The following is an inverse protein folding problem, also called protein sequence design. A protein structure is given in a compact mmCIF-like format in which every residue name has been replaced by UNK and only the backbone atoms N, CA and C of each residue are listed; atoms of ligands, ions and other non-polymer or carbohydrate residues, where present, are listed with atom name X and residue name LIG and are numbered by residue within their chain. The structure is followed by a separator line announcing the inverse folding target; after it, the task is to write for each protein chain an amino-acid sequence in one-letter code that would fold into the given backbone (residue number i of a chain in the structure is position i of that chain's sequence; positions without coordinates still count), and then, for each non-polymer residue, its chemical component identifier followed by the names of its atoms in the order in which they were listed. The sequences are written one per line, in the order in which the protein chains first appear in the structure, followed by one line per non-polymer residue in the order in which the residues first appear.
data_IF_426026358536
#
_entry.id   IF_426026358536
#
_cell.length_a   1.000
_cell.length_b   1.000
_cell.length_c   1.000
_cell.angle_alpha   90.00
_cell.angle_beta   90.00
_cell.angle_gamma   90.00
#
_symmetry.space_group_name_H-M   'P 1'
#
loop_
_entity.id
_entity.type
_entity.pdbx_description
1 polymer ?
#
# COMPACT_ATOMS: atom_id res chain seq x y z
N UNK A 1 -12.39 -1.70 12.22
CA UNK A 1 -11.49 -2.62 12.20
C UNK A 1 -10.18 -2.09 12.78
N UNK A 2 -9.50 -3.11 13.34
CA UNK A 2 -7.83 -2.32 13.65
C UNK A 2 -7.69 -3.87 13.53
N UNK A 3 -6.02 -3.75 13.00
CA UNK A 3 -5.08 -4.81 13.15
C UNK A 3 -3.90 -4.43 13.38
N UNK A 4 -3.07 -5.04 14.37
CA UNK A 4 -1.57 -5.75 14.45
C UNK A 4 -0.86 -6.94 13.70
N UNK A 5 -0.09 -6.45 13.21
CA UNK A 5 0.95 -8.04 12.93
C UNK A 5 2.15 -7.48 13.63
N UNK A 6 2.71 -8.36 14.25
CA UNK A 6 4.42 -8.20 14.78
C UNK A 6 4.75 -9.64 14.25
N UNK A 7 6.23 -9.16 13.24
CA UNK A 7 6.92 -9.87 12.95
C UNK A 7 8.29 -10.03 13.18
N UNK A 8 8.76 -11.10 14.05
CA UNK A 8 10.60 -11.04 14.37
C UNK A 8 11.07 -11.97 13.59
N UNK A 9 12.23 -11.19 13.15
CA UNK A 9 12.94 -11.92 12.13
C UNK A 9 14.39 -12.04 13.01
N UNK A 10 14.98 -12.94 12.18
CA UNK A 10 16.84 -12.84 13.46
C UNK A 10 17.89 -12.66 11.84
N UNK A 11 19.10 -13.11 12.25
CA UNK A 11 19.74 -12.84 11.45
C UNK A 11 19.90 -14.11 10.27
N UNK A 12 20.22 -13.64 8.73
CA UNK A 12 19.65 -14.76 7.85
C UNK A 12 18.04 -15.11 7.36
N UNK A 13 17.44 -14.70 8.31
CA UNK A 13 16.01 -14.97 7.56
C UNK A 13 15.47 -14.36 6.55
N UNK A 14 14.07 -14.78 6.04
CA UNK A 14 13.84 -14.62 4.81
C UNK A 14 12.06 -14.38 5.02
N UNK A 15 12.13 -13.13 5.09
CA UNK A 15 10.51 -12.57 4.71
C UNK A 15 9.78 -12.40 3.83
N UNK A 16 8.79 -12.85 3.13
CA UNK A 16 7.87 -12.10 2.30
C UNK A 16 5.78 -11.95 2.92
N UNK A 17 5.58 -10.47 3.08
CA UNK A 17 4.42 -10.42 3.78
C UNK A 17 3.94 -9.91 2.60
N UNK A 18 2.28 -10.16 1.94
CA UNK A 18 1.29 -9.77 0.79
C UNK A 18 0.35 -9.30 2.09
N UNK A 19 -0.55 -7.95 1.80
CA UNK A 19 -0.99 -7.26 3.20
C UNK A 19 -2.08 -6.22 1.71
N UNK A 20 -3.22 -6.58 2.12
CA UNK A 20 -4.06 -5.58 1.23
C UNK A 20 -5.82 -4.85 1.85
N UNK A 21 -5.98 -3.87 1.45
CA UNK A 21 -7.20 -4.13 1.76
C UNK A 21 -8.00 -3.07 0.82
N UNK A 22 -9.30 -3.14 0.95
CA UNK A 22 -10.35 -2.50 -0.52
C UNK A 22 -10.94 -1.95 -0.13
N UNK A 23 -12.15 -1.26 -0.97
CA UNK A 23 -12.77 -0.16 -0.46
C UNK A 23 -13.83 -0.34 -0.31
N UNK A 24 -13.97 -1.49 0.14
CA UNK A 24 -15.28 -2.16 0.58
C UNK A 24 -16.17 -2.95 -0.14
N UNK A 25 -16.99 -3.26 0.25
CA UNK A 25 -18.28 -3.97 -0.67
C UNK A 25 -18.57 -2.98 -1.79
N UNK A 26 -17.70 -3.16 -3.09
CA UNK A 26 -17.47 -2.49 -4.22
C UNK A 26 -18.96 -2.66 -5.03
N UNK A 27 -19.12 -4.28 -5.23
CA UNK A 27 -20.48 -4.54 -5.85
C UNK A 27 -21.79 -4.02 -5.55
N UNK A 28 -21.69 -3.61 -3.71
CA UNK A 28 -22.93 -3.45 -3.05
C UNK A 28 -23.14 -2.10 -2.92
N UNK A 29 -22.47 -1.04 -3.86
CA UNK A 29 -22.03 0.56 -3.90
C UNK A 29 -21.44 0.52 -2.70
N UNK A 30 -20.63 0.26 -1.44
CA UNK A 30 -19.87 0.66 -0.65
C UNK A 30 -18.68 1.16 -1.29
N UNK A 31 -18.26 2.52 -1.04
CA UNK A 31 -16.60 2.69 -1.12
C UNK A 31 -16.26 3.52 -0.25
N UNK A 32 -15.24 3.04 0.40
CA UNK A 32 -14.83 3.81 1.42
C UNK A 32 -15.53 4.56 2.58
N UNK A 33 -16.76 3.66 2.94
CA UNK A 33 -17.64 4.24 3.65
C UNK A 33 -17.63 3.83 4.97
N UNK A 34 -16.86 3.19 5.83
CA UNK A 34 -16.04 2.69 6.89
C UNK A 34 -15.69 4.01 7.54
N UNK A 35 -16.14 3.49 8.99
CA UNK A 35 -15.64 4.58 10.27
C UNK A 35 -13.92 4.94 10.39
N UNK A 36 -13.95 3.94 10.58
CA UNK A 36 -12.36 3.45 11.13
C UNK A 36 -11.84 2.33 10.12
N UNK A 37 -10.55 1.90 9.28
CA UNK A 37 -9.64 1.01 9.19
C UNK A 37 -8.38 1.14 9.92
N UNK A 38 -8.10 0.24 10.48
CA UNK A 38 -6.45 0.53 11.04
C UNK A 38 -5.23 -0.21 11.00
N UNK A 39 -4.41 -0.93 10.10
CA UNK A 39 -3.50 -1.78 10.25
C UNK A 39 -2.09 -1.46 9.99
N UNK A 40 -1.70 -2.49 11.00
CA UNK A 40 -0.06 -1.84 11.75
C UNK A 40 0.54 -3.16 11.11
N UNK A 41 1.95 -3.25 10.08
CA UNK A 41 2.88 -3.72 10.05
C UNK A 41 4.08 -4.09 10.89
N UNK A 42 4.63 -4.98 11.61
CA UNK A 42 5.84 -4.11 12.34
C UNK A 42 6.71 -5.45 11.82
N UNK A 43 8.15 -5.06 11.68
CA UNK A 43 8.99 -6.16 11.32
C UNK A 43 9.88 -5.74 12.75
N UNK A 44 10.41 -6.43 13.42
CA UNK A 44 11.52 -6.29 14.58
C UNK A 44 12.70 -7.22 13.94
N UNK A 45 13.83 -6.66 14.41
CA UNK A 45 14.97 -7.60 14.18
C UNK A 45 15.03 -8.22 15.73
N UNK A 46 16.59 -8.74 15.85
CA UNK A 46 16.85 -9.03 16.98
C UNK A 46 16.80 -7.83 18.20
N UNK A 47 16.85 -8.46 19.69
CA UNK A 47 16.27 -7.46 20.67
C UNK A 47 15.31 -6.46 20.56
N UNK A 48 14.10 -7.19 20.07
CA UNK A 48 13.21 -5.67 19.17
C UNK A 48 13.10 -4.42 18.41
N UNK A 49 14.46 -4.55 17.73
CA UNK A 49 14.73 -3.53 17.22
C UNK A 49 14.00 -3.40 15.71
N UNK A 50 13.47 -1.78 15.84
CA UNK A 50 12.49 -1.89 14.33
C UNK A 50 13.73 -1.93 12.88
N UNK A 51 13.26 -3.00 12.11
CA UNK A 51 13.18 -3.02 10.66
C UNK A 51 12.37 -2.16 9.76
N UNK A 52 10.81 -2.31 9.81
CA UNK A 52 9.71 -1.54 9.26
C UNK A 52 9.02 -1.64 10.28
N UNK A 53 8.08 -0.16 10.63
CA UNK A 53 7.19 -0.02 10.86
C UNK A 53 6.12 0.71 10.28
N UNK A 54 4.89 -0.59 9.90
CA UNK A 54 4.26 0.58 8.90
C UNK A 54 2.73 0.33 9.81
N UNK A 55 2.12 1.59 9.47
CA UNK A 55 0.71 1.90 10.25
C UNK A 55 -0.12 2.61 8.84
N UNK A 56 -1.37 2.37 8.53
CA UNK A 56 -2.04 2.13 7.73
C UNK A 56 -3.66 3.29 8.89
N UNK A 57 -3.66 4.16 8.72
CA UNK A 57 -5.09 5.11 9.39
C UNK A 57 -5.81 5.50 8.26
N UNK A 58 -7.26 5.32 8.06
CA UNK A 58 -8.44 5.73 7.44
C UNK A 58 -9.17 5.74 8.51
N UNK A 59 -9.53 6.85 8.75
CA UNK A 59 -11.01 7.34 9.32
C UNK A 59 -11.28 8.76 8.53
N UNK A 60 -12.18 8.96 9.55
CA UNK A 60 -12.78 10.18 8.13
C UNK A 60 -12.56 12.04 9.37
N UNK A 61 -11.74 12.35 8.44
CA UNK A 61 -10.95 13.54 8.92
C UNK A 61 -12.27 14.51 9.12
N UNK A 62 -11.64 15.74 9.54
CA UNK A 62 -12.42 17.24 9.28
C UNK A 62 -12.83 17.73 8.19
N UNK A 63 -11.01 17.50 7.27
CA UNK A 63 -11.56 18.37 6.02
C UNK A 63 -11.56 17.14 4.86
N UNK A 64 -11.56 15.83 5.25
CA UNK A 64 -12.03 15.15 4.28
C UNK A 64 -12.23 13.42 4.77
N UNK A 65 -13.28 13.49 3.72
CA UNK A 65 -13.66 11.68 4.10
C UNK A 65 -12.65 10.66 3.60
N UNK A 66 -12.70 9.38 3.78
CA UNK A 66 -11.50 8.38 3.36
C UNK A 66 -11.77 7.99 1.80
N UNK A 67 -12.66 8.44 1.25
CA UNK A 67 -13.32 8.55 0.01
C UNK A 67 -12.40 9.31 -0.93
N UNK A 68 -12.12 11.09 -0.70
CA UNK A 68 -11.93 11.75 -1.09
C UNK A 68 -10.29 11.87 -0.66
N UNK A 69 -9.77 10.93 0.04
CA UNK A 69 -8.74 10.62 -0.24
C UNK A 69 -7.68 9.29 -0.72
N UNK A 70 -8.97 8.63 -0.50
CA UNK A 70 -8.41 7.48 -1.43
C UNK A 70 -8.77 7.63 -3.23
N UNK A 71 -9.27 8.36 -3.82
CA UNK A 71 -9.62 8.62 -4.84
C UNK A 71 -10.26 7.62 -6.04
N UNK A 72 -9.65 7.20 -6.78
CA UNK A 72 -10.29 6.19 -8.00
C UNK A 72 -9.32 4.64 -7.45
N UNK A 73 -8.43 4.75 -5.98
CA UNK A 73 -7.92 3.36 -5.74
C UNK A 73 -9.27 2.44 -5.25
N UNK A 74 -9.14 1.24 -5.77
CA UNK A 74 -10.42 0.39 -5.22
C UNK A 74 -9.57 -0.32 -3.78
N UNK A 75 -8.43 -0.65 -4.16
CA UNK A 75 -7.51 -2.09 -4.01
C UNK A 75 -6.16 -1.02 -2.90
N UNK A 76 -5.90 -1.37 -2.26
CA UNK A 76 -4.21 -1.05 -1.60
C UNK A 76 -3.52 -2.06 -1.08
N UNK A 77 -2.46 -2.64 -1.96
CA UNK A 77 -1.81 -3.54 -1.16
C UNK A 77 -0.68 -3.22 -0.79
N UNK A 78 0.15 -4.05 -0.21
CA UNK A 78 1.53 -3.70 0.78
C UNK A 78 2.14 -5.20 0.20
N UNK A 79 3.70 -5.26 -0.28
CA UNK A 79 4.33 -6.44 -0.58
C UNK A 79 5.86 -5.94 0.34
N UNK A 80 6.09 -6.93 1.06
CA UNK A 80 7.03 -6.66 2.24
C UNK A 80 8.44 -8.08 2.02
N UNK A 81 9.48 -7.76 0.81
CA UNK A 81 10.06 -8.14 0.49
C UNK A 81 11.64 -8.58 1.18
N UNK A 82 11.88 -9.47 2.48
CA UNK A 82 13.50 -9.02 2.89
C UNK A 82 13.81 -10.45 3.28
N UNK A 83 15.37 -10.02 3.25
CA UNK A 83 16.29 -11.25 3.12
C UNK A 83 17.33 -11.61 2.29
N UNK A 84 18.45 -12.34 3.07
CA UNK A 84 19.45 -12.78 1.85
C UNK A 84 19.38 -13.76 0.68
N UNK A 85 18.54 -14.60 0.88
CA UNK A 85 18.40 -15.43 -0.31
C UNK A 85 16.89 -15.28 -1.34
N UNK A 86 16.23 -14.12 -0.84
CA UNK A 86 15.23 -13.44 -1.94
C UNK A 86 15.70 -12.33 -2.28
N UNK A 87 16.99 -11.89 -2.65
CA UNK A 87 18.11 -10.73 -3.54
C UNK A 87 17.28 -10.94 -5.12
N UNK A 88 17.47 -12.28 -5.61
CA UNK A 88 17.05 -12.07 -7.01
C UNK A 88 15.18 -12.07 -7.29
N UNK A 89 14.55 -12.51 -6.46
CA UNK A 89 13.44 -11.98 -6.43
C UNK A 89 12.93 -10.45 -6.17
N UNK A 90 13.91 -9.52 -4.97
CA UNK A 90 13.46 -8.51 -4.74
C UNK A 90 14.19 -7.94 -6.34
N UNK A 91 15.22 -8.28 -6.79
CA UNK A 91 15.84 -7.44 -8.14
C UNK A 91 14.51 -7.45 -8.90
N UNK A 92 13.86 -9.03 -8.86
CA UNK A 92 12.84 -9.27 -10.36
C UNK A 92 11.61 -7.77 -10.23
N UNK A 93 11.33 -8.00 -9.08
CA UNK A 93 9.97 -7.54 -8.71
C UNK A 93 10.27 -5.86 -8.77
N UNK A 94 11.44 -5.41 -8.36
CA UNK A 94 12.03 -4.09 -8.98
C UNK A 94 11.89 -3.56 -9.81
N UNK A 95 12.50 -4.83 -11.00
CA UNK A 95 12.66 -4.33 -12.22
C UNK A 95 10.94 -4.25 -13.03
N UNK A 96 10.55 -5.28 -13.04
CA UNK A 96 8.74 -5.05 -13.14
C UNK A 96 8.31 -4.32 -12.40
N UNK A 97 8.11 -3.45 -11.67
CA UNK A 97 7.39 -2.42 -10.84
C UNK A 97 8.17 -1.26 -11.60
N UNK A 98 9.38 -1.39 -12.07
CA UNK A 98 9.77 0.17 -12.67
C UNK A 98 9.57 0.09 -14.17
N UNK A 99 9.48 -1.26 -15.31
CA UNK A 99 8.86 -0.85 -16.15
C UNK A 99 7.04 -0.74 -16.24
N UNK A 100 6.74 -1.03 -15.43
CA UNK A 100 5.40 -0.96 -15.45
C UNK A 100 4.84 0.19 -14.94
N UNK A 101 5.62 0.72 -14.32
CA UNK A 101 5.37 2.49 -13.80
C UNK A 101 5.70 3.63 -14.68
N UNK A 102 7.04 2.65 -15.57
CA UNK A 102 7.41 3.62 -16.97
C UNK A 102 6.43 3.70 -17.62
N UNK A 103 5.81 2.75 -18.37
CA UNK A 103 4.66 2.71 -18.96
C UNK A 103 3.66 3.21 -18.80
N UNK A 104 3.06 2.81 -17.83
CA UNK A 104 1.90 3.94 -17.28
C UNK A 104 2.22 5.51 -16.99
N UNK A 105 3.29 5.87 -16.92
CA UNK A 105 3.66 7.44 -16.46
C UNK A 105 3.63 7.66 -18.18
N UNK A 106 4.42 7.22 -19.14
CA UNK A 106 4.44 7.25 -20.63
C UNK A 106 2.90 7.37 -21.51
N UNK A 107 1.79 6.66 -20.93
CA UNK A 107 0.24 6.11 -21.65
C UNK A 107 -0.25 7.79 -20.70
N UNK A 108 0.31 8.25 -20.29
CA UNK A 108 -0.18 9.43 -19.50
C UNK A 108 0.29 11.01 -20.08
N UNK A 109 -0.11 11.10 -21.12
CA UNK A 109 0.36 12.18 -22.00
C UNK A 109 -1.08 12.85 -21.93
N UNK A 110 -1.19 14.68 -21.14
CA UNK A 110 -1.97 15.43 -22.05
C UNK A 110 -3.38 15.05 -21.85
N UNK A 111 -3.67 14.56 -20.41
CA UNK A 111 -5.14 15.11 -19.29
C UNK A 111 -4.95 16.43 -18.46
N UNK A 112 -4.62 17.36 -18.93
CA UNK A 112 -4.94 18.52 -19.07
C UNK A 112 -4.68 20.03 -19.63
N UNK A 113 -5.28 19.78 -20.66
CA UNK A 113 -5.43 21.05 -21.70
C UNK A 113 -6.98 20.91 -22.24
N UNK A 114 -8.01 21.02 -21.14
CA UNK A 114 -8.78 22.09 -22.28
C UNK A 114 -10.23 22.85 -21.49
N UNK A 115 -10.94 23.75 -20.85
CA UNK A 115 -10.63 24.79 -22.03
C UNK A 115 -11.23 25.85 -20.66
N UNK A 116 -10.49 27.22 -20.75
CA UNK A 116 -11.26 28.28 -20.44
C UNK A 116 -12.20 28.46 -21.45
N UNK A 117 -13.19 29.70 -21.11
CA UNK A 117 -14.29 30.02 -22.02
C UNK A 117 -15.87 29.19 -21.72
N UNK A 118 -16.43 29.75 -21.57
CA UNK A 118 -17.21 30.95 -21.90
C UNK A 118 -18.15 31.46 -20.77
#
# INVERSE_FOLDING_TARGET
YSQKQIFRIQQDSNLVVVDWFTSGRYECGERWDFELYRSTNNILYEDDEPLLLDTVLLQHGPISSIAERMQDYQVVAMVIILGPRLKDLQSQVQKKVKNMMMEYLQVKPNASRHSTRS
#
